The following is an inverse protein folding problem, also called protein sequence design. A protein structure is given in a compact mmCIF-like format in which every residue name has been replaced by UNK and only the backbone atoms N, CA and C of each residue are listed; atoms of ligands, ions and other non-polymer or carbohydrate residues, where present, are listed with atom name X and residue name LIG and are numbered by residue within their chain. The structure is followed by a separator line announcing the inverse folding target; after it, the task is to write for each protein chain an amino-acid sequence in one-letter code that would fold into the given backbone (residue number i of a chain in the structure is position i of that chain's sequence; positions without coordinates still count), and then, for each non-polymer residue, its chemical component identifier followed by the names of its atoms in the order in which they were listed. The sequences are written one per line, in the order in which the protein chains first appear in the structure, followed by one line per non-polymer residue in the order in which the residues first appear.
data_IF_287108214772
#
_entry.id   IF_287108214772
#
_cell.length_a   1.000
_cell.length_b   1.000
_cell.length_c   1.000
_cell.angle_alpha   90.00
_cell.angle_beta   90.00
_cell.angle_gamma   90.00
#
_symmetry.space_group_name_H-M   'P 1'
#
loop_
_entity.id
_entity.type
_entity.pdbx_description
1 polymer ?
#
# COMPACT_ATOMS: atom_id res chain seq x y z
N UNK A 1 14.96 -39.75 21.35
CA UNK A 1 16.36 -38.89 21.67
C UNK A 1 16.83 -38.35 20.14
N UNK A 2 15.84 -37.99 19.57
CA UNK A 2 16.28 -35.84 19.10
C UNK A 2 17.47 -36.36 18.14
N UNK A 3 17.45 -34.94 17.02
CA UNK A 3 16.41 -34.25 17.23
C UNK A 3 16.52 -33.85 15.32
N UNK A 4 14.98 -33.17 15.16
CA UNK A 4 14.74 -32.15 13.75
C UNK A 4 15.90 -31.09 13.17
N UNK A 5 16.06 -31.79 12.24
CA UNK A 5 16.97 -30.21 11.56
C UNK A 5 15.81 -30.68 10.19
N UNK A 6 14.64 -29.11 10.52
CA UNK A 6 13.88 -28.32 10.29
C UNK A 6 14.79 -27.38 9.12
N UNK A 7 15.24 -27.93 8.06
CA UNK A 7 15.47 -26.57 6.69
C UNK A 7 14.92 -25.28 7.08
N UNK A 8 15.13 -24.30 7.51
CA UNK A 8 14.58 -22.77 7.31
C UNK A 8 14.69 -22.12 6.17
N UNK A 9 14.04 -22.77 5.43
CA UNK A 9 13.31 -21.69 4.09
C UNK A 9 13.47 -20.54 4.39
N UNK A 10 13.97 -19.36 3.89
CA UNK A 10 14.05 -18.14 3.82
C UNK A 10 13.05 -17.56 2.85
N UNK A 11 11.73 -17.32 3.22
CA UNK A 11 10.94 -16.31 2.25
C UNK A 11 11.32 -15.38 2.52
N UNK A 12 12.42 -14.65 0.85
CA UNK A 12 12.68 -13.65 0.95
C UNK A 12 10.98 -13.29 0.35
N UNK A 13 10.18 -12.61 0.46
CA UNK A 13 8.86 -12.10 -0.08
C UNK A 13 9.29 -10.77 -0.54
N UNK A 14 9.05 -11.22 -2.15
CA UNK A 14 9.60 -10.07 -3.00
C UNK A 14 8.66 -8.31 -2.63
N UNK A 15 10.07 -7.90 -2.02
CA UNK A 15 9.59 -6.50 -1.56
C UNK A 15 8.49 -5.59 -2.37
N UNK A 16 7.57 -5.27 -2.39
CA UNK A 16 6.23 -4.57 -3.35
C UNK A 16 6.83 -3.29 -3.05
N UNK A 17 7.26 -2.17 -4.28
CA UNK A 17 7.67 -1.16 -3.89
C UNK A 17 6.29 -0.37 -3.95
N UNK A 18 6.18 0.65 -3.48
CA UNK A 18 4.64 1.34 -3.59
C UNK A 18 5.16 2.80 -4.35
N UNK A 19 4.67 3.01 -5.30
CA UNK A 19 5.25 4.47 -6.20
C UNK A 19 4.69 5.94 -4.56
N UNK A 20 5.63 6.18 -4.03
CA UNK A 20 5.73 7.19 -2.98
C UNK A 20 6.43 7.95 -3.98
N UNK A 21 6.60 9.51 -4.00
CA UNK A 21 7.29 10.62 -4.69
C UNK A 21 8.71 10.53 -4.43
N UNK A 22 8.89 10.64 -6.06
CA UNK A 22 10.31 11.24 -6.86
C UNK A 22 9.52 11.98 -8.13
N UNK A 23 10.20 13.16 -8.47
CA UNK A 23 10.18 14.01 -9.37
C UNK A 23 8.68 13.88 -10.39
N UNK A 24 9.10 15.58 -11.48
CA UNK A 24 7.86 16.18 -11.13
C UNK A 24 7.51 16.53 -12.94
N UNK A 25 7.99 15.71 -13.70
CA UNK A 25 8.21 16.30 -15.67
C UNK A 25 7.10 14.71 -16.52
N UNK A 26 6.39 13.97 -15.92
CA UNK A 26 5.39 14.19 -16.76
C UNK A 26 3.78 13.76 -16.45
N UNK A 27 3.25 14.94 -16.13
CA UNK A 27 2.12 14.44 -16.28
C UNK A 27 0.71 14.32 -17.50
N UNK A 28 0.19 13.42 -18.26
CA UNK A 28 -0.90 13.11 -18.79
C UNK A 28 -2.02 13.42 -19.03
N UNK A 29 -2.55 13.25 -17.56
CA UNK A 29 -4.14 12.92 -17.22
C UNK A 29 -4.80 14.15 -16.45
N UNK A 30 -6.26 14.17 -17.20
CA UNK A 30 -6.74 15.30 -16.28
C UNK A 30 -7.45 14.92 -15.05
N UNK A 31 -7.99 16.31 -14.07
CA UNK A 31 -7.99 16.25 -12.87
C UNK A 31 -9.24 15.31 -12.52
N UNK A 32 -9.41 15.14 -11.37
CA UNK A 32 -10.92 14.48 -10.92
C UNK A 32 -12.11 15.72 -10.84
N UNK A 33 -11.78 17.16 -10.73
CA UNK A 33 -12.64 18.40 -11.12
C UNK A 33 -13.01 18.45 -12.72
N UNK A 34 -12.09 18.43 -13.54
CA UNK A 34 -12.19 18.36 -14.87
C UNK A 34 -13.40 17.59 -15.42
N UNK A 35 -13.23 16.40 -14.73
CA UNK A 35 -14.06 15.36 -15.16
C UNK A 35 -15.54 15.09 -14.21
N UNK A 36 -15.96 15.95 -13.38
CA UNK A 36 -17.37 16.04 -12.73
C UNK A 36 -17.39 14.84 -11.95
N UNK A 37 -16.18 14.30 -10.99
CA UNK A 37 -16.45 13.46 -10.19
C UNK A 37 -16.54 13.47 -8.51
N UNK A 38 -17.44 13.00 -8.33
CA UNK A 38 -17.36 12.79 -6.73
C UNK A 38 -15.84 12.63 -5.39
N UNK A 39 -15.13 11.44 -6.48
CA UNK A 39 -13.69 11.29 -5.75
C UNK A 39 -12.62 11.24 -6.84
N UNK A 40 -11.51 11.19 -6.82
CA UNK A 40 -10.49 11.43 -7.89
C UNK A 40 -10.59 9.89 -8.50
N UNK A 41 -9.84 9.97 -10.12
CA UNK A 41 -9.87 8.59 -10.56
C UNK A 41 -9.34 7.21 -10.02
N UNK A 42 -7.99 7.88 -9.81
CA UNK A 42 -7.37 7.08 -8.73
C UNK A 42 -7.91 6.25 -7.75
N UNK A 43 -9.24 6.82 -7.28
CA UNK A 43 -9.39 5.90 -6.14
C UNK A 43 -10.63 4.65 -6.50
N UNK A 44 -10.65 4.69 -7.82
CA UNK A 44 -12.01 3.68 -7.88
C UNK A 44 -10.97 2.34 -8.13
N UNK A 45 -11.95 1.47 -7.38
CA UNK A 45 -12.00 -0.01 -7.70
C UNK A 45 -12.09 -0.12 -9.06
N UNK A 46 -11.16 -0.86 -9.32
CA UNK A 46 -12.04 -1.85 -10.55
C UNK A 46 -12.76 -2.75 -10.48
N UNK A 47 -13.65 -3.28 -11.66
CA UNK A 47 -14.56 -4.02 -11.53
C UNK A 47 -14.45 -5.51 -11.81
N UNK A 48 -13.41 -5.49 -12.65
CA UNK A 48 -12.09 -6.61 -12.54
C UNK A 48 -11.46 -7.01 -11.43
N UNK A 49 -11.09 -8.43 -10.58
CA UNK A 49 -10.24 -8.63 -10.05
C UNK A 49 -8.73 -8.11 -10.10
N UNK A 50 -8.01 -7.33 -9.24
CA UNK A 50 -6.48 -7.11 -9.86
C UNK A 50 -5.44 -8.06 -8.78
N UNK A 51 -4.40 -8.50 -9.14
CA UNK A 51 -3.35 -9.34 -8.18
C UNK A 51 -2.82 -7.91 -7.30
N UNK A 52 -2.32 -8.69 -6.74
CA UNK A 52 -1.22 -7.30 -5.02
C UNK A 52 -0.29 -6.31 -6.21
N UNK A 53 0.50 -6.72 -6.96
CA UNK A 53 1.50 -6.42 -7.97
C UNK A 53 0.70 -5.46 -8.39
N UNK A 54 -0.62 -5.12 -8.84
CA UNK A 54 -1.07 -4.27 -9.48
C UNK A 54 -2.11 -3.20 -8.90
N UNK A 55 -2.35 -3.66 -7.82
CA UNK A 55 -2.64 -2.66 -6.52
C UNK A 55 -2.23 -2.10 -5.56
N UNK A 56 -0.56 -2.31 -6.02
CA UNK A 56 0.15 -1.86 -5.35
C UNK A 56 1.21 -0.49 -6.54
N UNK A 57 0.70 -0.41 -7.41
CA UNK A 57 1.61 0.10 -8.44
C UNK A 57 0.37 1.18 -8.46
N UNK A 58 -1.61 1.34 -8.50
CA UNK A 58 -2.03 1.98 -8.49
C UNK A 58 -1.85 3.56 -7.64
N UNK A 59 -1.77 4.51 -8.41
CA UNK A 59 -2.59 5.99 -7.69
C UNK A 59 -3.38 6.41 -7.62
N UNK A 60 -3.79 6.71 -6.50
CA UNK A 60 -4.87 7.95 -5.69
C UNK A 60 -4.93 9.16 -6.25
N UNK A 61 -3.80 9.78 -6.46
CA UNK A 61 -3.41 11.21 -6.39
C UNK A 61 -1.74 11.45 -7.00
N UNK A 62 -2.05 12.18 -7.69
CA UNK A 62 -0.85 12.86 -8.28
C UNK A 62 -0.61 13.96 -8.63
N UNK A 63 -0.19 14.95 -7.94
CA UNK A 63 -0.55 16.27 -7.87
C UNK A 63 0.31 17.13 -7.07
N UNK A 64 0.66 18.36 -7.51
CA UNK A 64 1.62 19.59 -6.87
C UNK A 64 -0.41 20.05 -5.63
N UNK A 65 -0.09 20.37 -4.51
CA UNK A 65 -0.43 20.51 -3.21
C UNK A 65 -0.52 21.89 -3.29
N UNK A 66 -0.71 22.69 -2.06
CA UNK A 66 -1.03 24.40 -2.12
C UNK A 66 0.14 24.93 -2.07
N UNK A 67 1.51 24.57 -1.37
CA UNK A 67 2.80 24.78 -1.22
C UNK A 67 3.48 24.51 -2.70
N UNK A 68 3.13 23.58 -3.60
CA UNK A 68 3.52 23.41 -4.71
C UNK A 68 4.97 22.72 -4.76
N UNK A 69 4.57 21.52 -3.71
CA UNK A 69 5.00 20.15 -3.77
C UNK A 69 4.50 19.15 -4.21
N UNK A 70 4.69 18.21 -4.60
CA UNK A 70 4.36 17.23 -5.81
C UNK A 70 4.11 15.76 -4.69
N UNK A 71 2.49 15.92 -4.71
CA UNK A 71 1.98 14.42 -3.97
C UNK A 71 1.28 13.12 -4.62
N UNK A 72 2.53 12.24 -4.55
CA UNK A 72 1.91 10.99 -4.75
C UNK A 72 1.40 10.32 -3.79
N UNK A 73 -0.07 10.05 -3.81
CA UNK A 73 -0.43 9.27 -3.18
C UNK A 73 -0.94 7.86 -3.29
N UNK A 74 -0.49 6.61 -3.01
CA UNK A 74 -0.96 4.92 -3.42
C UNK A 74 -2.05 5.08 -3.01
N UNK A 75 -3.14 3.84 -4.28
CA UNK A 75 -4.69 3.73 -3.44
C UNK A 75 -4.53 3.03 -2.45
N UNK A 76 -3.82 2.01 -2.60
CA UNK A 76 -3.77 0.89 -1.56
C UNK A 76 -2.65 0.66 -0.84
N UNK A 77 -2.22 0.59 0.53
CA UNK A 77 -1.53 -0.10 1.07
C UNK A 77 -1.34 -1.69 1.23
N UNK A 78 -0.05 -1.83 0.32
CA UNK A 78 0.66 -3.22 0.58
C UNK A 78 0.91 -3.40 2.24
N UNK A 79 0.17 -4.79 3.13
CA UNK A 79 0.52 -5.04 4.28
C UNK A 79 1.23 -6.46 4.45
N UNK A 80 2.35 -7.03 4.74
CA UNK A 80 2.40 -8.63 5.10
C UNK A 80 1.83 -8.85 6.68
N UNK A 81 1.07 -10.02 6.44
CA UNK A 81 0.19 -10.06 7.84
C UNK A 81 0.90 -11.31 8.63
N UNK A 82 1.00 -11.50 10.01
CA UNK A 82 1.63 -12.57 10.85
C UNK A 82 2.01 -13.69 9.89
N UNK A 83 0.56 -14.44 8.66
CA UNK A 83 0.58 -15.42 8.34
C UNK A 83 1.44 -15.75 7.30
N UNK A 84 2.38 -14.42 6.98
CA UNK A 84 3.11 -14.45 5.74
C UNK A 84 2.26 -13.85 4.24
N UNK A 85 1.22 -13.84 4.37
CA UNK A 85 -0.22 -13.28 3.58
C UNK A 85 0.54 -12.03 3.58
N UNK A 86 0.21 -11.57 2.10
CA UNK A 86 0.39 -10.34 1.73
C UNK A 86 -0.86 -9.59 1.42
N UNK A 87 -1.34 -8.85 2.04
CA UNK A 87 -3.03 -8.07 1.42
C UNK A 87 -2.85 -6.16 0.80
N UNK A 88 -3.10 -5.53 0.03
CA UNK A 88 -3.22 -4.33 -0.39
C UNK A 88 -4.79 -4.12 -0.30
N UNK A 89 -4.55 -3.38 0.79
CA UNK A 89 -5.62 -2.14 1.61
C UNK A 89 -6.30 -1.10 1.12
N UNK A 90 -7.00 -0.96 0.65
CA UNK A 90 -8.09 0.20 -0.05
C UNK A 90 -7.72 1.08 1.13
N UNK A 91 -7.02 2.32 0.89
CA UNK A 91 -7.27 3.37 1.84
C UNK A 91 -8.45 4.64 2.59
N UNK A 92 -9.60 4.24 1.51
CA UNK A 92 -10.97 4.62 2.35
C UNK A 92 -11.69 3.26 2.91
N UNK A 93 -11.95 2.19 1.81
CA UNK A 93 -12.88 1.39 1.68
C UNK A 93 -12.47 0.50 2.96
N UNK A 94 -10.92 0.18 3.38
CA UNK A 94 -10.49 -0.72 4.43
C UNK A 94 -10.12 -0.19 5.31
N UNK A 95 -10.61 1.13 5.45
CA UNK A 95 -10.16 2.08 7.10
C UNK A 95 -10.13 1.41 8.88
N UNK A 96 -11.02 0.15 8.83
CA UNK A 96 -10.79 -0.45 9.65
C UNK A 96 -10.06 -1.55 9.52
N UNK A 97 -9.62 -2.39 8.90
CA UNK A 97 -8.72 -3.13 8.58
C UNK A 97 -7.43 -2.62 8.68
N UNK A 98 -7.13 -1.31 8.07
CA UNK A 98 -5.60 -0.19 8.37
C UNK A 98 -5.85 -0.64 9.39
N UNK A 99 -6.63 0.24 10.10
CA UNK A 99 -6.62 0.44 11.25
C UNK A 99 -6.23 -0.67 12.51
N UNK A 100 -6.90 -1.72 12.33
CA UNK A 100 -6.56 -3.53 13.01
C UNK A 100 -4.93 -3.61 12.43
N UNK A 101 -4.60 -3.61 11.55
CA UNK A 101 -3.23 -3.70 11.16
C UNK A 101 -1.99 -2.56 11.93
N UNK A 102 -2.63 -1.05 12.22
CA UNK A 102 -1.82 -0.49 12.87
C UNK A 102 -2.04 -0.72 14.38
N UNK A 103 -2.89 -1.27 15.09
CA UNK A 103 -3.39 -1.31 16.30
C UNK A 103 -2.07 -3.32 16.29
N UNK A 104 -2.10 -3.97 15.93
CA UNK A 104 -1.41 -4.97 15.57
C UNK A 104 -0.03 -5.12 15.42
N UNK A 105 0.38 -3.78 14.56
CA UNK A 105 1.76 -3.96 14.29
C UNK A 105 2.33 -2.79 15.71
N UNK A 106 2.19 -3.00 16.43
CA UNK A 106 3.32 -2.62 17.58
C UNK A 106 4.47 -2.83 17.70
N UNK A 107 5.31 -1.68 17.88
CA UNK A 107 6.69 -2.04 17.67
C UNK A 107 7.69 -1.99 19.03
N UNK A 108 8.79 -2.84 19.39
CA UNK A 108 9.50 -2.47 19.86
C UNK A 108 10.38 -1.02 19.94
N UNK A 109 11.24 -0.98 21.25
CA UNK A 109 12.03 0.33 21.08
C UNK A 109 13.15 0.79 20.17
N UNK A 110 13.12 -0.79 19.60
CA UNK A 110 14.20 -0.27 18.37
C UNK A 110 13.49 0.31 17.00
N UNK A 111 11.93 0.05 16.90
CA UNK A 111 10.94 0.26 15.75
C UNK A 111 10.79 -0.79 15.06
N UNK A 112 11.61 -2.37 15.36
CA UNK A 112 10.26 -3.53 15.03
C UNK A 112 9.50 -4.18 15.36
N UNK A 113 8.60 -4.21 14.44
CA UNK A 113 6.96 -4.84 14.43
C UNK A 113 7.42 -5.62 15.43
N UNK A 114 6.39 -6.01 16.25
CA UNK A 114 5.87 -7.39 17.10
C UNK A 114 4.60 -7.50 17.34
N UNK A 115 4.72 -8.99 16.89
CA UNK A 115 3.57 -9.17 17.19
C UNK A 115 3.61 -10.86 18.07
N UNK A 116 2.06 -10.51 19.23
CA UNK A 116 1.79 -11.22 20.29
C UNK A 116 0.40 -11.73 20.90
#
# INVERSE_FOLDING_TARGET
MTNENLENQNNQAKEIKQPVSKDWHSREEPTAKERNLTANPGDRIADEPQSIEEKAKKVAVDAPDITGDHIKVPTYFVVDEPNGEQKALHHVKDAEEISDVIRQARVDENGNRIWW
#
